data_IF_601420200458
#
_entry.id   IF_601420200458
#
_cell.length_a   1.000
_cell.length_b   1.000
_cell.length_c   1.000
_cell.angle_alpha   90.00
_cell.angle_beta   90.00
_cell.angle_gamma   90.00
#
_symmetry.space_group_name_H-M   'P 1'
#
loop_
_entity.id
_entity.type
_entity.pdbx_description
1 polymer ?
#
# COMPACT_ATOMS: atom_id res chain seq x y z
N UNK A 1 -42.89 -78.64 -45.67
CA UNK A 1 -42.21 -77.56 -44.46
C UNK A 1 -40.73 -77.81 -44.64
N UNK A 2 -39.94 -76.85 -45.02
CA UNK A 2 -38.33 -77.15 -45.08
C UNK A 2 -37.95 -76.37 -43.90
N UNK A 3 -37.48 -77.57 -42.89
CA UNK A 3 -36.70 -77.17 -41.92
C UNK A 3 -35.51 -75.50 -41.77
N UNK A 4 -34.85 -75.77 -43.33
CA UNK A 4 -33.79 -74.89 -43.82
C UNK A 4 -34.23 -73.17 -43.28
N UNK A 5 -35.46 -72.64 -43.32
CA UNK A 5 -35.53 -71.41 -43.59
C UNK A 5 -36.06 -70.77 -42.21
N UNK A 6 -36.24 -72.00 -41.12
CA UNK A 6 -36.67 -72.07 -39.42
C UNK A 6 -35.23 -71.30 -39.24
N UNK A 7 -34.39 -72.17 -39.46
CA UNK A 7 -32.97 -72.27 -38.96
C UNK A 7 -31.79 -70.79 -39.24
N UNK A 8 -32.83 -70.06 -40.59
CA UNK A 8 -32.22 -68.90 -41.07
C UNK A 8 -32.89 -67.70 -40.46
N UNK A 9 -34.19 -68.01 -40.09
CA UNK A 9 -34.65 -66.83 -39.04
C UNK A 9 -34.31 -66.82 -37.44
N UNK A 10 -33.72 -68.32 -37.03
CA UNK A 10 -33.63 -67.83 -35.76
C UNK A 10 -32.34 -67.75 -35.79
N UNK A 11 -31.17 -67.80 -36.18
CA UNK A 11 -30.06 -67.18 -36.34
C UNK A 11 -29.37 -66.12 -36.58
N UNK A 12 -30.52 -65.61 -37.58
CA UNK A 12 -30.81 -63.93 -37.29
C UNK A 12 -31.05 -63.41 -36.25
N UNK A 13 -31.92 -63.47 -35.36
CA UNK A 13 -32.76 -63.34 -34.48
C UNK A 13 -31.37 -63.09 -33.28
N UNK A 14 -31.04 -64.12 -32.78
CA UNK A 14 -29.44 -64.56 -32.02
C UNK A 14 -28.28 -63.49 -32.16
N UNK A 15 -27.51 -63.29 -33.62
CA UNK A 15 -26.89 -62.23 -34.05
C UNK A 15 -27.41 -61.01 -33.92
N UNK A 16 -28.28 -60.57 -34.56
CA UNK A 16 -28.78 -58.97 -34.05
C UNK A 16 -29.10 -58.76 -32.82
N UNK A 17 -29.57 -59.93 -31.60
CA UNK A 17 -30.04 -59.54 -30.05
C UNK A 17 -28.24 -59.64 -29.76
N UNK A 18 -27.59 -60.53 -29.99
CA UNK A 18 -26.03 -60.34 -29.86
C UNK A 18 -25.12 -58.83 -29.62
N UNK A 19 -25.08 -58.58 -31.16
CA UNK A 19 -25.01 -57.11 -31.65
C UNK A 19 -25.51 -55.93 -30.43
N UNK A 20 -26.68 -56.32 -30.17
CA UNK A 20 -26.95 -55.18 -29.21
C UNK A 20 -27.14 -55.64 -28.04
N UNK A 21 -26.17 -56.45 -27.13
CA UNK A 21 -25.80 -56.50 -26.19
C UNK A 21 -24.68 -56.27 -25.93
N UNK A 22 -23.92 -56.46 -26.61
CA UNK A 22 -22.10 -56.47 -26.45
C UNK A 22 -22.24 -54.79 -26.66
N UNK A 23 -23.47 -53.69 -27.59
CA UNK A 23 -23.47 -52.52 -27.71
C UNK A 23 -23.86 -51.83 -26.03
N UNK A 24 -23.91 -52.37 -25.29
CA UNK A 24 -24.57 -52.02 -23.51
C UNK A 24 -24.06 -52.51 -22.38
N UNK A 25 -22.68 -52.78 -22.66
CA UNK A 25 -21.48 -52.93 -21.57
C UNK A 25 -20.03 -52.04 -21.78
N UNK A 26 -20.21 -50.92 -21.21
CA UNK A 26 -18.99 -49.76 -21.17
C UNK A 26 -18.06 -50.47 -20.06
N UNK A 27 -16.88 -50.35 -20.02
CA UNK A 27 -16.37 -49.05 -19.73
C UNK A 27 -15.09 -48.05 -19.96
N UNK A 28 -15.23 -46.66 -20.47
CA UNK A 28 -14.44 -45.70 -20.31
C UNK A 28 -12.65 -46.46 -20.70
N UNK A 29 -11.76 -45.44 -21.68
CA UNK A 29 -10.93 -45.20 -22.05
C UNK A 29 -10.51 -45.62 -22.97
N UNK A 30 -9.45 -45.23 -24.23
CA UNK A 30 -8.36 -44.35 -24.02
C UNK A 30 -8.40 -44.03 -25.60
N UNK A 31 -8.10 -42.53 -25.40
CA UNK A 31 -7.97 -41.71 -26.78
C UNK A 31 -8.61 -41.16 -27.30
N UNK A 32 -9.74 -40.25 -26.92
CA UNK A 32 -10.03 -39.19 -27.66
C UNK A 32 -8.99 -38.02 -27.28
N UNK A 33 -7.86 -37.87 -28.63
CA UNK A 33 -7.21 -36.87 -28.47
C UNK A 33 -6.62 -36.68 -30.35
N UNK A 34 -7.78 -35.62 -30.75
CA UNK A 34 -6.98 -34.63 -31.92
C UNK A 34 -8.14 -33.67 -32.04
N UNK A 35 -7.71 -32.28 -32.03
CA UNK A 35 -7.96 -31.17 -31.98
C UNK A 35 -8.82 -30.77 -31.11
N UNK A 36 -7.92 -30.06 -30.13
CA UNK A 36 -8.49 -29.11 -29.29
C UNK A 36 -7.34 -28.42 -28.33
N UNK A 37 -6.32 -28.16 -29.40
CA UNK A 37 -4.98 -27.43 -29.15
C UNK A 37 -4.61 -26.45 -29.32
N UNK A 38 -5.46 -25.45 -30.19
CA UNK A 38 -5.58 -23.85 -30.21
C UNK A 38 -6.35 -22.73 -30.13
N UNK A 39 -7.56 -22.85 -29.04
CA UNK A 39 -8.45 -22.46 -28.54
C UNK A 39 -7.69 -22.10 -26.97
N UNK A 40 -7.31 -23.21 -26.30
CA UNK A 40 -7.07 -22.69 -24.84
C UNK A 40 -5.79 -21.73 -24.60
N UNK A 41 -4.63 -21.73 -25.37
CA UNK A 41 -3.95 -20.99 -25.85
C UNK A 41 -3.73 -19.71 -25.80
N UNK A 42 -4.86 -19.33 -26.43
CA UNK A 42 -5.59 -17.73 -27.06
C UNK A 42 -6.06 -17.26 -25.46
N UNK A 43 -7.05 -17.84 -24.55
CA UNK A 43 -7.64 -17.47 -23.66
C UNK A 43 -6.47 -17.41 -22.32
N UNK A 44 -5.88 -18.53 -21.83
CA UNK A 44 -4.31 -18.45 -20.95
C UNK A 44 -3.86 -17.00 -21.44
N UNK A 45 -3.16 -16.98 -22.45
CA UNK A 45 -2.56 -15.14 -22.40
C UNK A 45 -3.11 -14.36 -22.22
N UNK A 46 -4.40 -13.86 -22.98
CA UNK A 46 -5.10 -12.69 -22.59
C UNK A 46 -5.37 -12.78 -21.31
N UNK A 47 -5.54 -13.70 -20.43
CA UNK A 47 -6.15 -13.91 -19.29
C UNK A 47 -4.09 -13.44 -18.28
N UNK A 48 -3.52 -13.98 -18.94
CA UNK A 48 -2.02 -13.48 -17.96
C UNK A 48 -1.56 -11.85 -18.05
N UNK A 49 -1.53 -11.89 -19.76
CA UNK A 49 -1.60 -10.02 -20.17
C UNK A 49 -2.81 -9.37 -19.32
N UNK A 50 -3.31 -9.63 -18.92
CA UNK A 50 -4.93 -8.39 -18.10
C UNK A 50 -4.05 -8.68 -16.42
N UNK A 51 -3.83 -10.01 -15.77
CA UNK A 51 -3.22 -9.94 -14.70
C UNK A 51 -1.99 -9.51 -14.77
N UNK A 52 -0.29 -9.40 -15.90
CA UNK A 52 0.90 -8.40 -15.95
C UNK A 52 0.41 -6.77 -16.29
N UNK A 53 -0.12 -6.73 -17.00
CA UNK A 53 -0.70 -5.41 -16.64
C UNK A 53 -1.22 -4.64 -15.41
N UNK A 54 -2.08 -5.32 -14.64
CA UNK A 54 -2.36 -4.85 -13.70
C UNK A 54 -1.21 -5.10 -12.21
N UNK A 55 -0.44 -5.55 -12.25
CA UNK A 55 0.99 -5.64 -11.47
C UNK A 55 1.56 -4.21 -11.55
N UNK A 56 1.52 -3.94 -12.77
CA UNK A 56 2.49 -2.88 -13.21
C UNK A 56 2.41 -1.17 -13.07
N UNK A 57 0.94 -1.43 -12.59
CA UNK A 57 0.36 -0.13 -12.21
C UNK A 57 -0.36 0.21 -10.82
N UNK A 58 -0.13 -0.73 -9.93
CA UNK A 58 0.25 -0.18 -8.71
C UNK A 58 1.06 1.65 -8.38
N UNK A 59 -0.17 2.85 -8.93
CA UNK A 59 0.17 3.96 -8.66
C UNK A 59 -0.15 3.64 -7.20
N UNK A 60 1.06 4.00 -6.87
CA UNK A 60 1.66 4.19 -4.98
C UNK A 60 0.55 5.56 -5.16
N UNK A 61 -0.71 5.26 -4.18
CA UNK A 61 -1.37 6.02 -3.46
C UNK A 61 -1.20 7.42 -3.29
N UNK A 62 -0.67 8.52 -3.93
CA UNK A 62 -0.18 9.36 -3.30
C UNK A 62 -1.48 10.61 -2.49
N UNK A 63 -1.50 10.81 -1.41
CA UNK A 63 -2.26 11.86 -1.00
C UNK A 63 -1.97 12.92 -0.82
N UNK A 64 -2.49 14.19 -1.64
CA UNK A 64 -2.50 15.17 -1.38
C UNK A 64 -3.72 16.06 -0.07
N UNK A 65 -3.52 16.91 0.61
CA UNK A 65 -4.56 17.48 1.18
C UNK A 65 -5.16 18.31 0.40
N UNK A 66 -6.36 18.57 0.16
CA UNK A 66 -7.22 19.73 -0.10
C UNK A 66 -7.67 20.98 1.21
N UNK A 67 -7.37 22.03 0.63
CA UNK A 67 -7.25 23.31 1.27
C UNK A 67 -6.07 24.43 1.36
N UNK A 68 -5.74 24.89 2.48
CA UNK A 68 -4.75 25.73 3.04
C UNK A 68 -3.87 24.76 3.67
N UNK A 69 -2.61 24.38 3.20
CA UNK A 69 -1.94 23.97 4.20
C UNK A 69 -0.60 24.20 4.59
N UNK A 70 -0.60 24.79 5.80
CA UNK A 70 0.95 25.54 6.74
C UNK A 70 2.06 23.94 6.43
N UNK A 71 3.25 24.32 5.77
CA UNK A 71 4.49 23.65 6.01
C UNK A 71 5.54 24.30 6.31
N UNK A 72 5.17 25.86 6.88
CA UNK A 72 6.25 26.46 7.63
C UNK A 72 5.66 27.49 8.52
N UNK A 73 6.30 27.66 9.63
CA UNK A 73 6.71 28.77 10.24
C UNK A 73 7.55 29.27 11.22
N UNK A 74 7.64 30.42 11.12
CA UNK A 74 9.21 30.95 11.39
C UNK A 74 8.33 32.07 13.00
N UNK A 75 9.37 31.26 13.77
CA UNK A 75 9.90 32.28 15.23
C UNK A 75 10.05 33.59 15.10
N UNK A 76 9.40 34.36 16.10
CA UNK A 76 9.71 35.67 16.12
C UNK A 76 10.66 36.37 16.55
N UNK A 77 11.56 35.50 17.07
CA UNK A 77 13.30 35.86 17.56
C UNK A 77 14.43 35.11 16.88
N UNK A 78 14.70 35.27 15.94
CA UNK A 78 16.33 34.56 15.65
C UNK A 78 16.59 33.28 15.85
N UNK A 79 15.60 32.45 16.51
CA UNK A 79 16.17 31.36 16.85
C UNK A 79 16.98 30.20 16.63
N UNK A 80 17.79 29.58 17.03
CA UNK A 80 18.78 28.70 16.80
C UNK A 80 18.50 27.39 16.37
N UNK A 81 18.89 26.78 14.57
CA UNK A 81 18.15 25.77 14.32
C UNK A 81 18.37 24.08 15.45
N UNK A 82 17.12 24.18 15.60
CA UNK A 82 16.72 22.33 15.57
C UNK A 82 17.39 21.49 15.86
N UNK A 83 18.84 21.49 16.73
CA UNK A 83 19.37 20.58 17.46
C UNK A 83 19.53 20.00 18.57
N UNK A 84 18.38 20.84 19.47
CA UNK A 84 18.75 20.03 21.24
C UNK A 84 17.56 20.20 21.56
N UNK A 85 16.65 19.44 21.63
CA UNK A 85 15.20 19.48 21.69
C UNK A 85 15.31 17.36 22.57
N UNK A 86 14.96 17.74 23.86
CA UNK A 86 15.09 16.16 24.06
C UNK A 86 14.14 15.34 23.60
N UNK A 87 14.89 13.95 23.26
CA UNK A 87 14.22 13.52 22.97
C UNK A 87 12.69 12.74 23.71
N UNK A 88 11.60 12.54 23.19
CA UNK A 88 10.33 12.17 23.77
C UNK A 88 10.52 10.75 24.44
N UNK A 89 9.94 10.87 25.74
CA UNK A 89 9.94 9.68 26.18
C UNK A 89 8.58 8.89 25.88
N UNK A 90 8.61 7.46 25.65
CA UNK A 90 7.26 6.86 25.56
C UNK A 90 6.05 7.56 25.89
N UNK A 91 5.05 7.33 25.09
CA UNK A 91 3.52 7.56 25.50
C UNK A 91 3.37 9.09 25.75
N UNK A 92 4.57 9.58 25.34
CA UNK A 92 4.94 11.46 24.79
C UNK A 92 4.77 11.66 23.58
N UNK A 93 4.74 13.29 23.28
CA UNK A 93 4.67 14.25 22.26
C UNK A 93 5.40 15.30 22.34
N UNK A 94 5.93 15.66 21.30
CA UNK A 94 6.40 16.85 21.25
C UNK A 94 6.45 17.96 20.22
N UNK A 95 6.04 19.05 20.27
CA UNK A 95 6.11 19.90 18.90
C UNK A 95 7.24 21.05 19.05
N UNK A 96 7.82 20.92 17.74
CA UNK A 96 8.92 22.01 17.75
C UNK A 96 8.26 23.30 17.89
N UNK A 97 9.33 24.38 18.14
CA UNK A 97 8.11 26.00 18.28
C UNK A 97 8.11 26.30 17.56
N UNK A 98 7.96 26.25 15.64
CA UNK A 98 7.59 26.82 14.87
C UNK A 98 6.44 25.93 14.95
N UNK A 99 6.10 24.91 14.96
CA UNK A 99 4.90 23.98 14.98
C UNK A 99 3.69 24.45 16.20
N UNK A 100 4.31 24.98 17.53
CA UNK A 100 3.89 25.40 18.20
C UNK A 100 2.90 26.40 17.66
N UNK A 101 3.84 27.57 16.93
CA UNK A 101 3.71 29.12 16.67
C UNK A 101 2.62 29.20 15.72
N UNK A 102 2.61 28.30 14.75
CA UNK A 102 1.48 28.02 13.71
C UNK A 102 0.15 27.77 14.10
N UNK A 103 0.64 26.77 15.17
CA UNK A 103 -1.08 26.59 15.65
C UNK A 103 -1.53 27.48 16.32
N UNK A 104 -0.76 28.83 17.43
CA UNK A 104 -1.29 29.92 17.76
C UNK A 104 -2.20 30.73 16.61
N UNK A 105 -1.27 31.02 15.68
CA UNK A 105 -1.61 31.86 14.72
C UNK A 105 -2.36 31.61 13.62
N UNK A 106 -3.19 30.38 13.70
CA UNK A 106 -4.18 29.65 12.77
C UNK A 106 -5.07 29.27 13.86
N UNK A 107 -5.07 29.66 14.75
CA UNK A 107 -6.05 28.88 16.04
C UNK A 107 -7.25 29.64 15.67
N UNK A 108 -8.35 28.47 15.34
CA UNK A 108 -9.80 28.36 14.76
C UNK A 108 -9.90 29.02 13.30
N UNK A 109 -8.68 28.53 12.28
CA UNK A 109 -8.92 28.51 11.51
C UNK A 109 -8.91 27.29 10.81
N UNK A 110 -9.65 27.07 9.85
CA UNK A 110 -9.83 25.15 8.83
C UNK A 110 -8.84 25.16 8.03
N UNK A 111 -7.52 24.92 8.61
CA UNK A 111 -6.28 25.25 7.95
C UNK A 111 -5.59 23.05 8.33
N UNK A 112 -4.56 22.57 7.66
CA UNK A 112 -3.63 21.71 7.46
C UNK A 112 -2.61 21.97 7.77
N UNK A 113 -1.90 20.92 9.02
CA UNK A 113 -0.16 21.24 8.73
C UNK A 113 0.22 20.11 8.43
N UNK A 114 1.00 20.61 7.69
CA UNK A 114 2.10 19.49 7.20
C UNK A 114 3.42 19.04 7.92
N UNK A 115 3.56 18.46 8.40
CA UNK A 115 4.48 17.93 9.28
C UNK A 115 5.23 16.84 9.55
N UNK A 116 6.42 17.12 9.45
CA UNK A 116 6.98 15.31 9.95
C UNK A 116 6.97 15.06 11.51
N UNK A 117 6.90 13.80 11.37
CA UNK A 117 6.41 12.79 12.60
C UNK A 117 7.98 12.08 12.50
N UNK A 118 8.85 12.58 13.77
CA UNK A 118 9.73 11.64 14.37
C UNK A 118 9.32 10.57 15.38
N UNK A 119 9.41 9.44 14.83
CA UNK A 119 9.48 8.26 16.01
C UNK A 119 10.22 7.79 16.44
N UNK A 120 10.18 7.59 18.24
CA UNK A 120 11.25 7.04 18.75
C UNK A 120 11.11 5.85 19.85
N UNK A 121 11.64 4.89 20.02
CA UNK A 121 11.04 4.27 20.84
C UNK A 121 12.41 3.91 21.96
N UNK A 122 12.73 4.10 23.23
CA UNK A 122 13.21 4.10 24.53
C UNK A 122 14.37 5.40 23.89
N UNK A 123 13.68 6.50 23.53
CA UNK A 123 14.29 7.54 23.07
C UNK A 123 15.16 7.51 21.81
N UNK A 124 15.15 6.57 21.08
CA UNK A 124 16.06 6.34 19.78
C UNK A 124 14.92 6.26 19.01
N UNK A 125 15.80 6.91 17.72
CA UNK A 125 14.72 7.45 16.39
C UNK A 125 14.71 5.48 15.76
N UNK A 126 13.42 5.65 15.51
CA UNK A 126 13.22 4.00 14.51
C UNK A 126 13.41 4.25 13.11
N UNK A 127 13.79 3.25 12.39
CA UNK A 127 13.96 3.62 10.50
C UNK A 127 13.13 3.96 10.37
N UNK A 128 12.69 4.62 9.25
CA UNK A 128 11.12 4.85 8.37
C UNK A 128 10.93 3.80 7.48
N UNK A 129 11.53 2.78 7.40
CA UNK A 129 11.14 1.62 6.72
C UNK A 129 11.85 0.19 7.67
N UNK A 130 11.60 0.35 8.98
CA UNK A 130 11.68 -0.66 9.74
C UNK A 130 10.00 -1.35 9.63
N UNK A 131 9.80 -2.79 10.11
CA UNK A 131 8.57 -3.30 10.13
C UNK A 131 8.03 -2.80 11.52
N UNK A 132 8.82 -1.84 12.67
CA UNK A 132 8.25 -1.07 13.89
C UNK A 132 7.78 0.07 12.93
N UNK A 133 8.19 0.97 12.04
CA UNK A 133 7.79 2.31 11.38
C UNK A 133 6.52 1.64 11.00
N UNK A 134 6.23 1.10 10.06
CA UNK A 134 5.46 0.42 8.88
C UNK A 134 4.02 -0.03 10.07
N UNK A 135 3.92 -0.99 11.12
CA UNK A 135 3.44 -1.04 12.10
C UNK A 135 2.58 0.73 12.93
N UNK A 136 3.55 1.29 12.87
CA UNK A 136 3.05 2.11 13.76
C UNK A 136 1.80 3.28 12.37
N UNK A 137 2.92 3.06 11.55
CA UNK A 137 1.78 3.94 10.35
C UNK A 137 0.39 3.33 10.13
N UNK A 138 0.65 2.10 10.38
CA UNK A 138 -0.76 0.98 9.96
C UNK A 138 -1.75 1.56 11.00
N UNK A 139 -1.38 1.74 12.53
CA UNK A 139 -1.97 2.27 13.97
C UNK A 139 -2.61 3.46 13.58
N UNK A 140 -1.94 4.36 12.91
CA UNK A 140 -2.05 5.96 12.86
C UNK A 140 -3.39 6.18 12.01
N UNK A 141 -3.37 5.36 10.99
CA UNK A 141 -3.76 5.03 9.66
C UNK A 141 -5.23 4.93 10.30
N UNK A 142 -5.53 3.40 11.09
CA UNK A 142 -6.48 3.21 11.57
C UNK A 142 -7.15 4.04 12.78
N UNK A 143 -6.43 4.82 13.12
CA UNK A 143 -6.99 5.88 13.88
C UNK A 143 -7.64 7.38 13.12
N UNK A 144 -7.49 6.64 11.45
CA UNK A 144 -7.97 8.09 10.34
C UNK A 144 -6.71 9.15 10.45
N UNK A 145 -6.01 9.42 10.87
CA UNK A 145 -4.64 10.10 10.58
C UNK A 145 -4.34 9.97 8.53
N UNK A 146 -3.78 11.28 8.14
CA UNK A 146 -3.39 11.14 7.02
C UNK A 146 -1.92 11.26 7.04
N UNK A 147 -1.04 9.96 7.31
CA UNK A 147 0.28 9.85 7.53
C UNK A 147 0.58 8.48 6.87
N UNK A 148 2.11 8.77 6.13
CA UNK A 148 2.72 8.26 5.28
C UNK A 148 4.48 8.65 4.79
N UNK A 149 4.62 8.63 3.80
CA UNK A 149 6.31 8.94 3.18
C UNK A 149 6.25 10.32 2.68
N UNK A 150 6.95 11.39 2.98
CA UNK A 150 7.26 12.21 2.09
C UNK A 150 9.23 12.18 1.67
N UNK A 151 9.04 12.91 1.18
CA UNK A 151 10.74 12.85 0.64
C UNK A 151 11.17 14.69 0.68
N UNK A 152 11.93 14.69 1.48
CA UNK A 152 13.32 15.65 1.30
C UNK A 152 14.41 15.86 1.10
N UNK A 153 15.41 16.64 0.61
CA UNK A 153 16.33 16.54 0.41
C UNK A 153 17.62 17.02 1.03
N UNK A 154 19.14 16.69 0.92
CA UNK A 154 19.98 17.46 1.64
C UNK A 154 21.27 17.53 0.83
N UNK A 155 22.25 18.03 1.31
CA UNK A 155 23.51 17.82 0.73
C UNK A 155 24.44 17.12 1.38
N UNK A 156 25.09 16.05 0.84
CA UNK A 156 26.26 15.15 1.15
C UNK A 156 27.60 15.12 0.13
N UNK A 157 28.51 14.74 1.02
CA UNK A 157 29.83 14.85 0.45
C UNK A 157 30.42 16.01 -0.48
N UNK A 158 30.34 16.33 -1.35
CA UNK A 158 30.52 17.47 -2.14
C UNK A 158 29.29 18.22 -2.65
N UNK A 159 28.61 18.74 -1.97
CA UNK A 159 27.39 19.23 -2.22
C UNK A 159 26.27 18.43 -3.37
N UNK A 160 26.62 17.09 -3.00
CA UNK A 160 25.42 16.30 -3.83
C UNK A 160 23.77 16.53 -3.09
N UNK A 161 23.25 16.77 -3.75
CA UNK A 161 21.42 16.91 -3.43
C UNK A 161 21.74 15.16 -3.46
N UNK A 162 21.01 14.92 -2.24
CA UNK A 162 20.67 12.94 -2.07
C UNK A 162 19.53 13.22 -1.16
N UNK A 163 18.21 12.67 -2.17
CA UNK A 163 16.63 12.54 -1.35
C UNK A 163 16.76 11.55 -0.03
N UNK A 164 16.38 11.51 0.67
CA UNK A 164 15.71 10.80 1.91
C UNK A 164 14.35 10.73 2.00
N UNK A 165 13.85 9.60 2.29
CA UNK A 165 12.19 9.77 2.86
C UNK A 165 12.30 9.83 4.74
N UNK A 166 11.08 10.56 4.65
CA UNK A 166 10.59 10.51 6.44
C UNK A 166 9.17 10.29 6.57
N UNK A 167 9.02 10.02 7.77
CA UNK A 167 6.95 9.61 8.08
C UNK A 167 6.66 11.49 8.48
N UNK A 168 5.82 11.35 7.64
CA UNK A 168 4.79 13.08 7.55
C UNK A 168 3.21 12.53 7.83
N UNK A 169 2.55 13.58 8.05
CA UNK A 169 1.56 13.64 7.77
C UNK A 169 0.84 15.24 7.57
N UNK A 170 -0.56 15.15 7.35
CA UNK A 170 -1.28 16.33 7.40
C UNK A 170 -2.37 16.26 8.52
N UNK A 171 -2.50 17.34 9.28
CA UNK A 171 -3.44 16.88 10.53
C UNK A 171 -3.93 18.25 10.54
N UNK A 172 -5.58 18.88 11.32
CA UNK A 172 -5.83 19.31 11.51
C UNK A 172 -5.46 20.22 13.04
N UNK A 173 -5.14 20.99 13.68
CA UNK A 173 -4.87 21.59 14.88
C UNK A 173 -5.37 21.03 16.10
N UNK A 174 -6.81 20.56 16.02
CA UNK A 174 -7.39 19.45 16.41
C UNK A 174 -6.94 17.97 16.76
N UNK A 175 -6.56 17.14 15.87
CA UNK A 175 -6.18 16.23 15.41
C UNK A 175 -4.47 16.45 16.09
N UNK A 176 -3.81 17.67 15.94
CA UNK A 176 -2.51 17.41 16.93
C UNK A 176 -2.72 17.55 18.04
N UNK A 177 -3.68 18.66 18.65
CA UNK A 177 -3.75 18.61 20.05
C UNK A 177 -3.83 17.66 20.66
N UNK A 178 -4.82 16.50 19.89
CA UNK A 178 -5.60 15.59 21.07
C UNK A 178 -4.86 13.93 19.90
N UNK A 179 -3.61 14.30 19.34
CA UNK A 179 -2.73 13.00 19.04
C UNK A 179 -2.75 11.68 19.98
N UNK A 180 -2.84 11.00 19.57
CA UNK A 180 -2.86 9.70 20.44
C UNK A 180 -1.79 8.95 20.60
N UNK A 181 -0.55 9.50 21.08
CA UNK A 181 0.33 8.71 21.01
C UNK A 181 0.25 7.06 21.46
N UNK A 182 0.48 6.29 21.49
CA UNK A 182 0.99 4.99 21.26
C UNK A 182 2.10 5.08 22.66
N UNK A 183 1.83 4.42 23.84
CA UNK A 183 2.85 3.73 25.36
C UNK A 183 3.78 3.08 25.12
N UNK A 184 4.46 3.02 23.65
CA UNK A 184 5.66 2.23 23.23
C UNK A 184 6.18 3.85 22.42
N UNK A 185 5.77 4.65 21.96
CA UNK A 185 6.71 5.75 20.93
C UNK A 185 6.52 6.88 21.74
N UNK A 186 7.89 7.38 21.32
CA UNK A 186 7.53 9.19 21.33
C UNK A 186 7.35 9.43 20.50
N UNK A 187 7.20 11.12 20.13
CA UNK A 187 6.87 11.19 19.00
C UNK A 187 7.29 13.14 18.94
N UNK A 188 8.24 13.76 17.84
CA UNK A 188 8.70 14.52 17.76
C UNK A 188 7.58 15.09 16.52
N UNK A 189 7.20 16.35 16.32
CA UNK A 189 6.42 17.04 14.99
C UNK A 189 7.27 18.35 14.90
N UNK A 190 7.55 18.45 13.54
CA UNK A 190 8.31 19.51 13.10
C UNK A 190 7.76 19.87 11.46
N UNK A 191 8.35 21.05 11.11
CA UNK A 191 8.09 21.41 10.01
C UNK A 191 9.09 20.55 9.34
N UNK A 192 9.10 20.22 8.00
CA UNK A 192 10.48 19.75 7.44
C UNK A 192 10.60 20.40 6.24
N UNK A 193 12.59 20.87 6.39
CA UNK A 193 13.17 21.05 5.15
C UNK A 193 13.70 20.81 4.53
N UNK A 194 14.41 21.37 3.07
CA UNK A 194 15.37 20.59 2.38
C UNK A 194 16.85 21.41 2.71
N UNK A 195 17.85 21.03 2.55
CA UNK A 195 18.79 21.04 2.70
C UNK A 195 19.63 22.71 1.97
N UNK A 196 18.41 23.11 1.82
CA UNK A 196 18.62 24.42 1.35
C UNK A 196 18.14 25.74 2.82
N UNK A 197 17.45 24.36 3.21
CA UNK A 197 16.48 25.32 4.44
C UNK A 197 15.25 25.56 3.88
N UNK A 198 14.64 25.36 3.02
CA UNK A 198 13.25 26.13 2.46
C UNK A 198 12.71 24.70 3.24
N UNK A 199 11.68 25.31 3.12
CA UNK A 199 10.18 24.06 3.50
C UNK A 199 10.23 23.35 2.58
N UNK A 200 9.72 22.11 2.93
CA UNK A 200 9.47 21.28 1.60
C UNK A 200 8.17 21.28 1.30
N UNK A 201 7.86 21.04 0.24
CA UNK A 201 6.62 21.09 -0.23
C UNK A 201 5.47 20.39 -0.32
N UNK A 202 4.19 20.86 0.59
CA UNK A 202 3.42 19.75 1.01
C UNK A 202 2.65 19.30 -0.09
N UNK A 203 2.20 20.29 -1.69
CA UNK A 203 1.69 19.65 -2.73
C UNK A 203 2.59 18.20 -3.38
N UNK A 204 3.74 18.24 -2.95
CA UNK A 204 3.78 16.74 -3.00
C UNK A 204 3.35 15.65 -2.76
N UNK A 205 2.80 15.55 -1.49
CA UNK A 205 1.63 14.69 -1.23
C UNK A 205 2.08 13.81 0.21
N UNK A 206 1.83 12.79 0.26
CA UNK A 206 2.17 11.93 0.90
C UNK A 206 2.59 9.89 0.31
N UNK A 207 3.40 9.30 0.28
CA UNK A 207 3.11 8.26 0.09
C UNK A 207 2.46 7.24 0.46
N UNK A 208 1.09 6.66 0.86
CA UNK A 208 0.40 6.03 1.71
C UNK A 208 0.43 4.52 1.64
N UNK A 209 1.37 3.84 0.47
CA UNK A 209 1.61 2.52 0.42
C UNK A 209 3.12 2.08 1.11
N UNK A 210 2.41 1.93 2.58
CA UNK A 210 4.01 1.25 3.58
C UNK A 210 4.83 -0.38 3.11
N UNK A 211 4.10 -1.06 2.34
CA UNK A 211 4.49 -1.83 2.27
C UNK A 211 5.41 -1.82 0.54
N UNK A 212 6.64 -1.35 0.78
CA UNK A 212 7.60 -1.04 0.10
C UNK A 212 8.61 -2.72 0.34
#
# INVERSE_FOLDING_TARGET
MNSEQLYRAIGQIDDDLLTRYEARRQPRSKYWLKWSSAIAFAAAAVIISFMATNVWNQQNPIYTASGTVIQSETTPSGGIPSDSYATPVNGSKFYSPEVQQALKKNAGKDVKYFVAIDVFNDMKPIEVNSAEAVNELERLTALHYKVGYATAWTYQGNQQQVDYSYIAGYFTADQLKNFVADSHYGYGFRFATNGDGLPVDADQGIDIDFKK
#
